data_IF_318526321682
#
_entry.id   IF_318526321682
#
_cell.length_a   1.000
_cell.length_b   1.000
_cell.length_c   1.000
_cell.angle_alpha   90.00
_cell.angle_beta   90.00
_cell.angle_gamma   90.00
#
_symmetry.space_group_name_H-M   'P 1'
#
loop_
_entity.id
_entity.type
_entity.pdbx_description
1 polymer ?
#
# COMPACT_ATOMS: atom_id res chain seq x y z
N UNK A 1 61.22 31.52 16.14
CA UNK A 1 60.75 30.81 17.33
C UNK A 1 59.68 29.54 17.00
N UNK A 2 59.04 28.42 17.26
CA UNK A 2 60.12 28.12 18.24
C UNK A 2 59.01 26.61 19.26
N UNK A 3 58.74 25.02 18.45
CA UNK A 3 57.97 24.55 19.14
C UNK A 3 57.43 23.53 18.68
N UNK A 4 57.77 22.21 18.02
CA UNK A 4 57.65 21.05 18.57
C UNK A 4 56.45 20.57 19.22
N UNK A 5 56.12 19.56 19.19
CA UNK A 5 56.53 18.62 18.49
C UNK A 5 55.89 17.65 17.53
N UNK A 6 56.33 15.94 17.57
CA UNK A 6 56.13 14.95 16.71
C UNK A 6 56.18 13.72 16.97
N UNK A 7 55.41 13.04 17.47
CA UNK A 7 55.72 11.37 17.39
C UNK A 7 53.84 10.60 16.87
N UNK A 8 54.48 10.20 15.89
CA UNK A 8 54.74 8.97 15.39
C UNK A 8 53.87 7.68 16.36
N UNK A 9 53.42 6.47 16.17
CA UNK A 9 53.52 5.59 14.61
C UNK A 9 53.17 4.33 15.43
N UNK A 10 52.30 3.54 14.34
CA UNK A 10 52.42 1.83 15.09
C UNK A 10 52.71 1.41 16.25
N UNK A 11 51.26 0.30 16.59
CA UNK A 11 51.59 -1.11 16.38
C UNK A 11 50.22 -2.06 16.10
N UNK A 12 50.49 -3.26 15.87
CA UNK A 12 49.44 -4.45 15.93
C UNK A 12 50.06 -5.49 15.59
N UNK A 13 49.16 -6.76 15.60
CA UNK A 13 49.03 -7.28 16.84
C UNK A 13 49.82 -8.59 17.56
N UNK A 14 49.35 -9.15 18.23
CA UNK A 14 49.01 -10.56 17.85
C UNK A 14 47.80 -11.21 18.41
N UNK A 15 47.01 -12.74 18.11
CA UNK A 15 46.13 -13.57 17.68
C UNK A 15 46.39 -14.70 19.15
N UNK A 16 45.21 -15.63 19.27
CA UNK A 16 44.89 -16.51 18.90
C UNK A 16 43.93 -17.25 19.93
N UNK A 17 42.58 -17.82 19.01
CA UNK A 17 42.70 -18.96 19.12
C UNK A 17 42.25 -19.55 20.48
N UNK A 18 41.04 -21.00 20.57
CA UNK A 18 40.79 -21.75 19.76
C UNK A 18 39.26 -22.17 19.96
N UNK A 19 38.30 -22.92 19.54
CA UNK A 19 38.03 -24.33 18.77
C UNK A 19 37.39 -25.33 18.46
N UNK A 20 37.40 -26.16 17.12
CA UNK A 20 36.37 -26.62 17.02
C UNK A 20 36.43 -28.12 17.96
N UNK A 21 35.62 -29.27 17.39
CA UNK A 21 34.79 -29.79 16.29
C UNK A 21 33.97 -30.33 16.09
N UNK A 22 33.37 -31.56 15.03
CA UNK A 22 32.01 -31.81 14.59
C UNK A 22 32.38 -33.63 15.16
N UNK A 23 30.96 -34.27 15.42
CA UNK A 23 30.73 -35.70 14.97
C UNK A 23 29.49 -36.35 15.35
N UNK A 24 28.60 -36.79 14.82
CA UNK A 24 29.16 -37.86 13.96
C UNK A 24 27.60 -38.47 13.09
N UNK A 25 27.88 -38.94 11.78
CA UNK A 25 26.90 -39.60 11.24
C UNK A 25 26.72 -41.24 11.76
N UNK A 26 25.84 -42.01 12.33
CA UNK A 26 25.50 -43.17 12.21
C UNK A 26 24.36 -43.82 11.85
N UNK A 27 23.87 -44.46 10.77
CA UNK A 27 22.72 -46.06 10.85
C UNK A 27 23.41 -47.05 10.51
N UNK A 28 22.71 -48.60 9.98
CA UNK A 28 21.66 -48.98 10.18
C UNK A 28 22.02 -50.60 11.39
N UNK A 29 20.53 -50.64 12.23
CA UNK A 29 20.59 -52.56 12.30
C UNK A 29 19.39 -52.56 12.78
N UNK A 30 17.90 -53.24 12.43
CA UNK A 30 17.86 -54.67 12.13
C UNK A 30 17.87 -55.34 13.40
N UNK A 31 16.41 -55.85 13.96
CA UNK A 31 16.28 -56.89 14.58
C UNK A 31 14.67 -57.61 14.27
N UNK A 32 14.54 -58.51 14.00
CA UNK A 32 13.30 -59.10 14.14
C UNK A 32 13.32 -60.46 15.11
N UNK A 33 12.03 -61.71 15.17
CA UNK A 33 11.37 -61.81 16.29
C UNK A 33 11.84 -63.18 16.93
N UNK A 34 10.90 -63.69 17.40
CA UNK A 34 9.78 -65.07 18.08
C UNK A 34 8.92 -65.00 18.15
N UNK A 35 7.54 -65.63 17.25
CA UNK A 35 6.84 -67.02 17.75
C UNK A 35 6.77 -67.76 18.77
N UNK A 36 5.64 -68.05 19.35
CA UNK A 36 4.35 -68.88 18.45
C UNK A 36 2.83 -69.31 19.45
N UNK A 37 2.14 -69.28 18.20
CA UNK A 37 0.66 -69.55 19.07
C UNK A 37 0.01 -70.87 19.37
N UNK A 38 -0.91 -71.28 20.17
CA UNK A 38 -2.16 -71.39 19.17
C UNK A 38 -3.92 -71.57 19.96
N UNK A 39 -4.58 -70.76 19.00
CA UNK A 39 -6.21 -71.68 19.12
C UNK A 39 -7.20 -71.19 19.80
N UNK A 40 -8.39 -70.84 19.67
CA UNK A 40 -9.15 -70.96 18.44
C UNK A 40 -10.78 -70.02 18.44
N UNK A 41 -11.22 -70.39 17.55
CA UNK A 41 -12.66 -70.22 17.64
C UNK A 41 -13.76 -68.74 18.02
N UNK A 42 -13.94 -67.92 16.94
CA UNK A 42 -15.78 -67.73 16.75
C UNK A 42 -15.98 -66.96 15.69
N UNK A 43 -16.89 -67.71 14.60
CA UNK A 43 -17.08 -67.26 13.50
C UNK A 43 -18.68 -66.08 13.52
N UNK A 44 -18.22 -64.72 13.58
CA UNK A 44 -19.47 -63.85 13.65
C UNK A 44 -19.30 -63.21 12.07
N UNK A 45 -20.58 -63.51 11.40
CA UNK A 45 -20.38 -62.79 10.15
C UNK A 45 -20.30 -61.55 10.14
N UNK A 46 -19.71 -60.29 10.44
CA UNK A 46 -20.29 -59.21 9.87
C UNK A 46 -19.90 -58.62 8.58
N UNK A 47 -20.66 -58.71 7.96
CA UNK A 47 -20.95 -58.34 6.62
C UNK A 47 -20.41 -56.50 5.95
N UNK A 48 -19.09 -56.49 6.23
CA UNK A 48 -18.54 -55.21 5.80
C UNK A 48 -18.95 -54.76 4.80
N UNK A 49 -20.09 -53.60 4.86
CA UNK A 49 -20.29 -52.84 3.58
C UNK A 49 -19.19 -52.48 2.61
N UNK A 50 -18.91 -52.74 1.45
CA UNK A 50 -17.82 -52.37 0.71
C UNK A 50 -17.07 -51.07 1.12
N UNK A 51 -15.98 -50.72 1.36
CA UNK A 51 -15.84 -49.03 0.93
C UNK A 51 -16.03 -48.37 -0.66
N UNK A 52 -17.44 -47.45 -0.07
CA UNK A 52 -17.96 -46.43 -1.15
C UNK A 52 -16.43 -45.90 -1.81
N UNK A 53 -16.20 -46.23 -3.08
CA UNK A 53 -15.06 -45.83 -3.78
C UNK A 53 -15.92 -43.96 -3.96
N UNK A 54 -14.64 -43.49 -3.95
CA UNK A 54 -15.32 -41.89 -4.12
C UNK A 54 -16.16 -41.62 -5.20
N UNK A 55 -17.45 -41.32 -4.83
CA UNK A 55 -18.57 -41.32 -5.83
C UNK A 55 -18.18 -40.17 -6.64
N UNK A 56 -17.63 -40.18 -7.98
CA UNK A 56 -16.84 -38.97 -9.02
C UNK A 56 -18.26 -38.81 -8.95
N UNK A 57 -18.76 -37.10 -8.71
CA UNK A 57 -19.58 -36.50 -9.00
C UNK A 57 -20.74 -36.82 -10.44
N UNK A 58 -21.93 -36.83 -10.61
CA UNK A 58 -22.31 -36.90 -12.08
C UNK A 58 -21.69 -36.00 -13.06
N UNK A 59 -21.55 -36.03 -14.02
CA UNK A 59 -21.12 -34.55 -15.18
C UNK A 59 -22.20 -33.45 -14.36
N UNK A 60 -23.61 -33.90 -14.38
CA UNK A 60 -24.11 -32.54 -13.97
C UNK A 60 -23.90 -32.39 -12.65
N UNK A 61 -23.88 -32.74 -11.34
CA UNK A 61 -23.30 -32.34 -10.57
C UNK A 61 -21.89 -31.68 -10.63
N UNK A 62 -21.44 -32.17 -11.02
CA UNK A 62 -19.98 -31.69 -11.42
C UNK A 62 -20.12 -29.97 -11.97
N UNK A 63 -20.91 -29.97 -12.90
CA UNK A 63 -21.65 -28.64 -13.39
C UNK A 63 -22.69 -27.55 -12.42
N UNK A 64 -23.27 -28.13 -12.19
CA UNK A 64 -23.61 -27.36 -11.06
C UNK A 64 -23.34 -27.17 -9.95
N UNK A 65 -21.77 -27.60 -9.44
CA UNK A 65 -20.74 -27.36 -8.19
C UNK A 65 -19.80 -26.47 -9.04
N UNK A 66 -19.57 -26.59 -10.13
CA UNK A 66 -18.55 -25.39 -11.17
C UNK A 66 -19.53 -24.04 -11.17
N UNK A 67 -20.72 -24.29 -11.34
CA UNK A 67 -21.28 -22.81 -11.83
C UNK A 67 -21.63 -22.11 -10.40
N UNK A 68 -21.77 -22.89 -9.31
CA UNK A 68 -22.18 -21.94 -7.82
C UNK A 68 -21.11 -22.02 -7.28
N UNK A 69 -19.93 -22.52 -7.58
CA UNK A 69 -17.90 -22.01 -7.19
C UNK A 69 -17.83 -20.52 -7.71
N UNK A 70 -18.36 -20.62 -9.11
CA UNK A 70 -17.89 -19.95 -10.53
C UNK A 70 -18.72 -18.54 -10.17
N UNK A 71 -20.34 -19.02 -9.49
CA UNK A 71 -20.97 -17.61 -8.80
C UNK A 71 -20.60 -16.96 -7.46
N UNK A 72 -20.03 -18.04 -6.71
CA UNK A 72 -19.67 -17.66 -5.18
C UNK A 72 -18.37 -16.74 -5.53
N UNK A 73 -17.04 -17.41 -5.94
CA UNK A 73 -15.94 -16.31 -6.33
C UNK A 73 -16.07 -15.35 -7.08
N UNK A 74 -16.79 -15.38 -7.73
CA UNK A 74 -17.24 -13.88 -8.66
C UNK A 74 -17.95 -12.50 -7.86
N UNK A 75 -19.36 -13.07 -7.27
CA UNK A 75 -19.73 -12.40 -6.13
C UNK A 75 -18.71 -12.11 -5.01
N UNK A 76 -17.52 -12.87 -4.74
CA UNK A 76 -16.54 -12.54 -3.46
C UNK A 76 -15.20 -11.38 -4.07
N UNK A 77 -15.17 -11.65 -5.62
CA UNK A 77 -13.99 -10.57 -5.65
C UNK A 77 -15.23 -9.11 -6.34
N UNK A 78 -16.20 -9.29 -6.48
CA UNK A 78 -17.25 -8.47 -6.79
C UNK A 78 -17.51 -7.31 -5.54
N UNK A 79 -17.41 -7.90 -3.96
CA UNK A 79 -17.44 -7.22 -2.55
C UNK A 79 -15.96 -7.03 -2.46
N UNK A 80 -15.07 -7.89 -3.04
CA UNK A 80 -13.37 -7.03 -2.42
C UNK A 80 -13.30 -5.76 -3.18
N UNK A 81 -13.28 -5.82 -4.32
CA UNK A 81 -13.60 -4.59 -5.52
C UNK A 81 -13.99 -3.31 -4.51
N UNK A 82 -15.58 -3.64 -4.79
CA UNK A 82 -16.52 -2.59 -4.01
C UNK A 82 -16.09 -1.93 -2.41
N UNK A 83 -15.92 -2.87 -1.59
CA UNK A 83 -15.20 -2.48 -0.37
C UNK A 83 -13.83 -1.98 -0.52
N UNK A 84 -12.71 -2.56 -1.08
CA UNK A 84 -11.54 -1.65 -1.57
C UNK A 84 -11.94 -0.21 -1.98
N UNK A 85 -12.53 -0.07 -3.08
CA UNK A 85 -13.13 1.44 -3.66
C UNK A 85 -13.38 2.02 -2.80
N UNK A 86 -14.12 1.41 -1.49
CA UNK A 86 -15.01 2.38 -0.26
C UNK A 86 -13.99 2.89 0.27
N UNK A 87 -13.38 2.36 0.64
CA UNK A 87 -12.27 2.45 1.67
C UNK A 87 -11.28 3.58 0.76
N UNK A 88 -10.59 3.65 -0.68
CA UNK A 88 -10.21 4.64 -1.50
C UNK A 88 -11.12 5.46 -1.64
N UNK A 89 -12.61 5.82 -1.65
CA UNK A 89 -13.16 6.93 -1.54
C UNK A 89 -12.85 7.93 -0.26
N UNK A 90 -12.92 6.80 1.04
CA UNK A 90 -13.37 7.67 2.08
C UNK A 90 -12.01 7.70 3.00
N UNK A 91 -10.94 7.33 2.11
CA UNK A 91 -9.33 7.69 2.22
C UNK A 91 -8.56 8.89 1.85
N UNK A 92 -9.66 9.04 0.67
CA UNK A 92 -9.23 10.05 -0.29
C UNK A 92 -9.78 11.18 0.38
N UNK A 93 -11.24 11.36 0.28
CA UNK A 93 -11.86 12.34 1.19
C UNK A 93 -11.59 13.22 2.13
N UNK A 94 -10.92 12.26 3.25
CA UNK A 94 -10.33 12.81 4.51
C UNK A 94 -8.86 13.45 4.37
N UNK A 95 -8.32 12.91 3.33
CA UNK A 95 -6.63 13.81 3.17
C UNK A 95 -6.74 15.06 2.80
N UNK A 96 -7.62 14.94 1.92
CA UNK A 96 -8.08 16.66 1.16
C UNK A 96 -8.72 17.37 2.14
N UNK A 97 -9.22 17.16 3.69
CA UNK A 97 -9.72 18.42 4.75
C UNK A 97 -7.99 18.56 5.16
N UNK A 98 -7.11 17.99 5.28
CA UNK A 98 -5.59 18.28 5.65
C UNK A 98 -5.16 19.51 4.63
N UNK A 99 -5.14 18.89 3.01
CA UNK A 99 -5.04 19.66 1.88
C UNK A 99 -5.27 20.64 1.83
N UNK A 100 -6.75 21.23 1.76
CA UNK A 100 -7.21 22.67 1.90
C UNK A 100 -7.34 23.40 2.67
N UNK A 101 -6.74 22.80 4.03
CA UNK A 101 -6.44 23.44 5.11
C UNK A 101 -5.02 24.36 4.64
N UNK A 102 -4.21 23.72 4.35
CA UNK A 102 -2.47 23.93 3.99
C UNK A 102 -2.59 24.62 2.72
N UNK A 103 -3.72 24.71 1.49
CA UNK A 103 -3.64 25.35 0.14
C UNK A 103 -3.92 26.72 0.93
N UNK A 104 -5.34 27.22 1.70
CA UNK A 104 -5.82 27.52 2.12
C UNK A 104 -4.48 28.84 3.47
N UNK A 105 -4.12 28.16 4.29
CA UNK A 105 -2.67 28.25 5.00
C UNK A 105 -1.83 29.23 4.52
N UNK A 106 -1.79 28.88 3.61
CA UNK A 106 -0.41 29.65 2.68
C UNK A 106 -0.72 30.34 1.66
N UNK A 107 -2.06 30.40 0.97
CA UNK A 107 -3.19 31.65 0.06
C UNK A 107 -2.85 32.96 1.09
N UNK A 108 -2.88 32.45 2.67
CA UNK A 108 -3.17 33.65 3.46
C UNK A 108 -2.01 34.20 3.68
N UNK A 109 -0.56 33.87 3.78
CA UNK A 109 0.77 34.57 3.62
C UNK A 109 1.08 35.24 2.34
N UNK A 110 0.59 35.08 1.46
CA UNK A 110 0.76 36.16 0.29
C UNK A 110 0.34 35.31 -1.05
N UNK A 111 -0.15 36.12 -2.38
CA UNK A 111 -0.04 35.26 -3.27
C UNK A 111 1.10 35.03 -3.94
N UNK A 112 2.09 35.63 -4.11
CA UNK A 112 3.28 35.14 -4.11
C UNK A 112 3.82 33.28 -4.12
N UNK A 113 3.26 33.28 -2.23
CA UNK A 113 3.53 31.89 -1.77
C UNK A 113 1.72 30.66 -2.10
N UNK A 114 1.03 31.66 -2.16
CA UNK A 114 -0.14 30.89 -2.08
C UNK A 114 -0.16 29.95 -3.79
N UNK A 115 -0.89 30.82 -4.88
CA UNK A 115 -1.01 30.63 -6.37
C UNK A 115 -0.08 29.61 -6.84
N UNK A 116 1.28 29.79 -6.62
CA UNK A 116 2.02 28.07 -7.45
C UNK A 116 1.55 27.43 -6.47
N UNK A 117 1.12 27.28 -5.10
CA UNK A 117 0.63 26.11 -4.28
C UNK A 117 -0.58 25.53 -4.97
N UNK A 118 -1.25 26.32 -5.17
CA UNK A 118 -2.58 26.57 -5.36
C UNK A 118 -2.92 25.89 -6.94
N UNK A 119 -2.06 26.11 -7.82
CA UNK A 119 -1.80 25.71 -8.58
C UNK A 119 -1.01 23.99 -9.26
N UNK A 120 -0.01 23.83 -8.12
CA UNK A 120 0.00 22.19 -8.11
C UNK A 120 -0.59 21.72 -7.83
N UNK A 121 -1.36 22.26 -6.53
CA UNK A 121 -2.94 21.19 -5.97
C UNK A 121 -3.97 21.12 -6.78
N UNK A 122 -4.04 22.06 -7.63
CA UNK A 122 -4.71 22.11 -8.51
C UNK A 122 -4.41 20.48 -9.84
N UNK A 123 -3.08 20.64 -9.86
CA UNK A 123 -2.79 19.32 -10.61
C UNK A 123 -2.47 17.63 -9.92
N UNK A 124 -2.86 17.57 -8.37
CA UNK A 124 -2.63 16.69 -8.08
C UNK A 124 -4.06 15.94 -8.28
N UNK A 125 -5.03 17.11 -7.88
CA UNK A 125 -6.37 16.48 -7.13
C UNK A 125 -7.17 16.00 -8.98
N UNK A 126 -6.22 16.08 -9.88
CA UNK A 126 -6.92 15.07 -11.43
C UNK A 126 -6.10 13.82 -11.11
N UNK A 127 -5.05 13.50 -10.92
CA UNK A 127 -4.91 11.89 -10.49
C UNK A 127 -5.40 11.62 -9.12
N UNK A 128 -5.94 12.36 -8.55
CA UNK A 128 -6.63 11.67 -7.07
C UNK A 128 -7.97 11.74 -7.49
N UNK A 129 -8.51 12.73 -7.99
CA UNK A 129 -10.36 12.04 -8.56
C UNK A 129 -9.92 11.28 -9.90
N UNK A 130 -9.20 10.73 -10.20
CA UNK A 130 -8.88 9.14 -11.05
C UNK A 130 -8.82 8.29 -9.82
N UNK A 131 -8.18 7.98 -9.22
CA UNK A 131 -7.84 7.05 -7.90
C UNK A 131 -9.45 6.55 -7.33
N UNK A 132 -10.17 7.79 -7.15
CA UNK A 132 -11.33 7.85 -6.74
C UNK A 132 -12.35 7.12 -7.46
N UNK A 133 -12.68 7.82 -8.92
CA UNK A 133 -13.38 7.16 -10.01
C UNK A 133 -13.10 5.56 -9.97
N UNK A 134 -11.92 5.50 -10.13
CA UNK A 134 -11.54 4.33 -11.57
C UNK A 134 -11.89 3.01 -10.60
N UNK A 135 -12.30 2.71 -9.46
CA UNK A 135 -12.66 1.70 -8.25
C UNK A 135 -14.37 1.97 -8.59
N UNK A 136 -14.48 2.98 -8.03
CA UNK A 136 -16.17 2.98 -8.14
C UNK A 136 -16.79 2.86 -9.86
N UNK A 137 -16.11 3.37 -11.00
CA UNK A 137 -16.83 3.15 -12.09
C UNK A 137 -16.70 1.36 -12.26
N UNK A 138 -15.31 0.68 -11.80
CA UNK A 138 -15.20 -0.83 -12.10
C UNK A 138 -16.21 -1.89 -11.34
N UNK A 139 -16.68 -0.93 -9.95
CA UNK A 139 -17.38 -1.59 -8.94
C UNK A 139 -19.15 -1.35 -9.54
N UNK A 140 -19.56 -0.29 -10.23
CA UNK A 140 -20.62 -0.01 -10.46
C UNK A 140 -21.12 0.17 -12.00
N UNK A 141 -20.21 0.25 -12.41
CA UNK A 141 -20.28 0.63 -13.87
C UNK A 141 -20.87 1.82 -14.36
N UNK A 142 -21.28 2.74 -13.93
CA UNK A 142 -21.59 3.99 -13.92
C UNK A 142 -20.42 5.37 -13.75
N UNK A 143 -20.62 5.73 -14.95
CA UNK A 143 -19.36 7.18 -15.04
C UNK A 143 -20.03 8.24 -14.49
N UNK A 144 -21.29 8.65 -14.34
CA UNK A 144 -21.82 9.46 -13.52
C UNK A 144 -21.95 9.28 -11.90
N UNK A 145 -21.80 8.30 -11.42
CA UNK A 145 -21.03 7.76 -9.96
C UNK A 145 -19.70 7.88 -9.20
N UNK A 146 -18.82 7.44 -10.64
CA UNK A 146 -17.56 7.81 -10.64
C UNK A 146 -17.27 9.25 -10.52
N UNK A 147 -17.72 9.83 -11.72
CA UNK A 147 -17.45 11.68 -11.25
C UNK A 147 -18.10 12.19 -10.58
N UNK A 148 -18.77 11.88 -9.95
CA UNK A 148 -19.98 12.30 -8.74
C UNK A 148 -18.84 12.42 -7.14
N UNK A 149 -18.80 10.91 -6.76
CA UNK A 149 -17.76 10.89 -6.26
C UNK A 149 -16.49 11.60 -6.16
N UNK A 150 -16.24 11.51 -6.94
CA UNK A 150 -14.43 12.26 -7.33
C UNK A 150 -14.34 13.33 -7.03
N UNK A 151 -16.22 14.61 -7.38
CA UNK A 151 -16.08 15.63 -6.90
C UNK A 151 -16.82 15.62 -5.46
N UNK A 152 -17.13 14.94 -5.10
CA UNK A 152 -17.43 14.94 -3.49
C UNK A 152 -16.75 14.92 -2.76
N UNK A 153 -15.21 14.37 -3.10
CA UNK A 153 -13.97 13.99 -2.39
C UNK A 153 -13.32 15.29 -2.63
N UNK A 154 -13.33 15.88 -3.63
CA UNK A 154 -12.62 16.84 -3.87
C UNK A 154 -13.53 18.08 -2.96
N UNK A 155 -14.51 17.83 -2.50
CA UNK A 155 -15.47 18.81 -1.83
C UNK A 155 -14.43 18.76 -0.64
N UNK A 156 -14.03 18.08 0.01
CA UNK A 156 -13.30 17.68 1.14
C UNK A 156 -12.85 19.00 1.25
N UNK A 157 -11.88 19.39 0.49
CA UNK A 157 -10.82 20.23 0.45
C UNK A 157 -11.35 21.94 0.54
N UNK A 158 -12.78 22.10 0.06
CA UNK A 158 -13.44 23.38 0.44
C UNK A 158 -13.59 23.41 1.92
N UNK A 159 -14.15 22.11 2.53
CA UNK A 159 -14.57 21.86 3.69
C UNK A 159 -12.99 22.27 4.49
N UNK A 160 -12.28 21.88 3.97
CA UNK A 160 -11.22 22.02 4.72
C UNK A 160 -10.77 23.77 4.82
N UNK A 161 -10.30 24.25 3.82
CA UNK A 161 -10.54 25.91 3.36
C UNK A 161 -11.44 26.71 4.91
N UNK A 162 -13.05 26.20 4.17
CA UNK A 162 -13.97 27.18 5.61
C UNK A 162 -14.06 26.12 7.22
N UNK A 163 -12.69 25.51 7.19
CA UNK A 163 -12.57 25.04 8.39
C UNK A 163 -11.59 26.23 8.96
N UNK A 164 -10.29 26.61 8.34
CA UNK A 164 -9.81 27.43 8.84
C UNK A 164 -9.89 28.92 8.80
N UNK A 165 -11.30 29.23 7.72
CA UNK A 165 -11.67 30.15 7.53
C UNK A 165 -12.54 30.90 8.68
N UNK A 166 -13.21 29.68 9.97
CA UNK A 166 -14.25 29.74 10.93
C UNK A 166 -13.25 29.88 12.12
N UNK A 167 -11.94 29.23 11.94
CA UNK A 167 -11.02 29.03 13.03
C UNK A 167 -9.97 30.39 13.10
N UNK A 168 -9.65 31.19 12.09
CA UNK A 168 -8.79 32.04 11.56
C UNK A 168 -7.53 32.66 13.14
N UNK A 169 -8.80 32.85 13.54
CA UNK A 169 -7.94 33.91 14.64
C UNK A 169 -7.29 32.97 15.98
N UNK A 170 -7.42 31.85 15.79
CA UNK A 170 -6.85 30.59 17.01
C UNK A 170 -5.36 29.93 15.61
N UNK A 171 -5.64 29.84 14.63
CA UNK A 171 -4.20 29.65 13.78
C UNK A 171 -3.03 30.30 14.14
N UNK A 172 -2.30 29.14 14.58
CA UNK A 172 -0.56 29.82 14.82
C UNK A 172 0.36 29.67 14.16
N UNK A 173 1.55 29.68 13.58
CA UNK A 173 2.89 29.55 12.57
C UNK A 173 2.79 28.00 12.64
N UNK A 174 3.12 27.71 13.94
CA UNK A 174 3.33 26.23 14.28
C UNK A 174 1.95 25.29 14.14
N UNK A 175 0.71 25.47 13.74
CA UNK A 175 -0.26 24.73 13.71
C UNK A 175 -0.23 24.67 11.79
N UNK A 176 0.19 25.62 10.89
CA UNK A 176 0.47 25.47 9.66
C UNK A 176 1.81 24.63 9.24
N UNK A 177 2.42 24.49 10.06
CA UNK A 177 3.80 23.38 9.63
C UNK A 177 3.70 22.62 10.18
N UNK A 178 2.55 22.34 11.21
CA UNK A 178 2.17 20.54 11.61
C UNK A 178 1.28 20.46 10.47
N UNK A 179 -0.14 20.66 10.25
CA UNK A 179 -0.59 21.10 9.01
C UNK A 179 0.12 20.52 7.83
N UNK A 180 1.10 20.93 6.96
CA UNK A 180 1.98 20.71 6.53
C UNK A 180 2.75 19.54 6.14
N UNK A 181 3.24 19.08 7.84
CA UNK A 181 4.33 17.56 7.62
C UNK A 181 2.95 16.51 7.79
N UNK A 182 1.66 16.92 8.39
CA UNK A 182 0.39 16.07 8.27
C UNK A 182 0.29 15.31 6.81
N UNK A 183 -0.10 16.65 6.52
CA UNK A 183 -0.06 16.52 4.82
C UNK A 183 0.92 15.47 4.21
N UNK A 184 2.36 15.41 3.98
CA UNK A 184 3.29 15.05 3.45
C UNK A 184 3.16 13.87 3.89
N UNK A 185 3.12 13.43 4.97
CA UNK A 185 3.04 12.10 6.19
C UNK A 185 1.25 11.15 5.37
N UNK A 186 0.54 11.68 5.60
CA UNK A 186 -0.69 11.12 4.72
C UNK A 186 -0.43 10.79 3.08
N UNK A 187 0.33 11.78 2.26
CA UNK A 187 0.31 11.38 1.64
C UNK A 187 1.05 10.31 0.63
N UNK A 188 2.23 10.24 1.50
CA UNK A 188 3.11 9.05 1.86
C UNK A 188 2.46 7.90 2.22
N UNK A 189 1.81 7.70 3.12
CA UNK A 189 0.69 6.84 3.61
C UNK A 189 -0.18 6.03 2.25
N UNK A 190 -0.91 7.08 1.84
CA UNK A 190 -1.54 6.76 0.32
C UNK A 190 -1.18 6.30 -0.52
N UNK A 191 0.04 6.52 -1.01
CA UNK A 191 1.01 6.27 -1.84
C UNK A 191 1.43 4.65 -2.09
N UNK A 192 1.77 4.48 -0.79
CA UNK A 192 2.06 3.34 -0.13
C UNK A 192 1.56 2.22 0.19
N UNK A 193 0.42 2.57 1.11
CA UNK A 193 -0.50 1.43 1.85
C UNK A 193 -1.86 1.63 0.79
N UNK A 194 -2.14 2.21 0.08
CA UNK A 194 -4.01 2.28 -0.49
C UNK A 194 -3.39 1.99 -2.15
N UNK A 195 -2.43 2.98 -2.82
CA UNK A 195 -2.48 3.28 -4.35
C UNK A 195 -1.38 1.97 -5.03
N UNK A 196 -0.12 1.93 -4.83
CA UNK A 196 1.09 0.83 -4.50
C UNK A 196 0.31 -0.60 -4.49
N UNK A 197 -0.25 -0.82 -3.59
CA UNK A 197 -1.05 -2.32 -3.72
C UNK A 197 -2.19 -2.57 -4.53
N UNK A 198 -2.55 -1.62 -4.67
CA UNK A 198 -3.80 -1.25 -5.74
C UNK A 198 -3.11 -1.80 -6.92
N UNK A 199 -1.94 -0.96 -7.58
CA UNK A 199 -1.33 -1.04 -8.72
C UNK A 199 -1.06 -2.60 -8.87
N UNK A 200 -0.46 -3.02 -7.91
CA UNK A 200 -0.31 -4.50 -8.07
C UNK A 200 -1.18 -5.72 -8.00
N UNK A 201 -2.71 -5.35 -7.75
CA UNK A 201 -3.74 -6.14 -8.50
C UNK A 201 -3.84 -6.19 -9.68
N UNK A 202 -3.60 -5.02 -10.41
CA UNK A 202 -3.84 -4.85 -12.38
C UNK A 202 -2.41 -4.81 -13.01
N UNK A 203 -1.14 -4.69 -12.40
CA UNK A 203 0.10 -4.45 -13.44
C UNK A 203 1.45 -4.93 -12.67
N UNK A 204 1.68 -6.03 -13.74
CA UNK A 204 3.52 -6.63 -13.53
C UNK A 204 4.65 -5.31 -12.75
N UNK A 205 5.09 -5.82 -11.35
CA UNK A 205 6.22 -5.24 -11.20
C UNK A 205 7.08 -4.27 -11.59
N UNK A 206 7.42 -4.82 -12.96
CA UNK A 206 8.50 -4.20 -13.69
C UNK A 206 8.03 -2.63 -14.69
N UNK A 207 6.81 -2.85 -14.97
CA UNK A 207 6.17 -1.39 -16.17
C UNK A 207 5.61 -0.92 -15.19
N UNK A 208 5.19 -1.33 -13.55
CA UNK A 208 4.61 -0.20 -12.42
C UNK A 208 5.95 0.37 -11.69
N UNK A 209 7.38 -0.38 -11.74
CA UNK A 209 8.38 0.60 -11.32
C UNK A 209 8.39 1.47 -12.26
N UNK A 210 8.72 1.40 -13.24
CA UNK A 210 8.99 2.71 -14.50
C UNK A 210 7.84 3.57 -14.30
N UNK A 211 6.81 3.06 -14.08
CA UNK A 211 5.37 4.03 -14.44
C UNK A 211 6.20 5.31 -12.86
N UNK A 212 5.86 4.60 -11.74
CA UNK A 212 5.94 5.10 -10.50
C UNK A 212 7.60 6.13 -10.67
N UNK A 213 8.89 5.40 -11.48
CA UNK A 213 10.08 6.79 -11.82
C UNK A 213 9.81 7.34 -12.35
N UNK A 214 9.00 7.23 -13.99
CA UNK A 214 8.53 8.31 -14.92
C UNK A 214 7.59 9.85 -13.96
N UNK A 215 6.62 9.17 -13.19
CA UNK A 215 5.80 9.84 -12.56
C UNK A 215 6.60 10.96 -11.44
N UNK A 216 7.68 10.20 -10.71
CA UNK A 216 8.63 11.05 -9.86
C UNK A 216 9.68 12.03 -10.52
N UNK A 217 10.26 11.57 -11.45
CA UNK A 217 11.02 12.00 -12.75
C UNK A 217 9.66 13.49 -13.40
N UNK A 218 9.10 13.47 -13.90
CA UNK A 218 7.71 14.35 -13.80
C UNK A 218 7.29 15.45 -13.18
N UNK A 219 7.10 14.90 -11.71
CA UNK A 219 7.08 15.72 -10.98
C UNK A 219 7.87 16.91 -10.09
N UNK A 220 9.20 16.07 -10.73
CA UNK A 220 9.85 17.06 -9.87
C UNK A 220 10.42 18.24 -11.10
N UNK A 221 10.32 17.29 -12.44
CA UNK A 221 10.72 18.29 -13.90
C UNK A 221 9.48 19.43 -13.49
N UNK A 222 8.20 19.36 -13.33
CA UNK A 222 6.99 20.31 -12.72
C UNK A 222 7.34 21.45 -11.76
N UNK A 223 7.84 20.95 -10.90
CA UNK A 223 8.21 21.56 -9.78
C UNK A 223 9.57 22.66 -10.14
N UNK A 224 10.83 22.19 -10.54
CA UNK A 224 11.76 22.82 -11.27
C UNK A 224 11.63 23.43 -12.06
N UNK A 225 10.90 23.30 -12.87
CA UNK A 225 10.47 24.49 -13.95
C UNK A 225 9.73 25.35 -13.41
N UNK A 226 8.35 25.68 -12.16
CA UNK A 226 7.78 26.44 -11.64
C UNK A 226 8.72 26.77 -10.69
N UNK A 227 9.74 26.51 -10.08
CA UNK A 227 10.64 27.13 -9.52
C UNK A 227 11.12 27.98 -10.33
N UNK A 228 11.81 27.64 -11.27
CA UNK A 228 12.79 28.53 -11.92
C UNK A 228 11.62 29.33 -12.79
N UNK A 229 10.97 29.73 -12.85
CA UNK A 229 9.57 30.45 -13.62
C UNK A 229 9.25 32.07 -12.12
N UNK A 230 8.92 31.45 -11.10
CA UNK A 230 9.08 32.24 -10.21
C UNK A 230 10.14 33.04 -9.90
N UNK A 231 11.29 32.66 -9.64
CA UNK A 231 12.95 33.19 -9.77
C UNK A 231 12.73 34.06 -11.16
N UNK A 232 12.74 33.84 -12.69
CA UNK A 232 12.56 34.60 -13.66
C UNK A 232 11.83 35.76 -13.80
N UNK A 233 10.40 35.64 -13.03
CA UNK A 233 9.72 36.83 -13.01
C UNK A 233 10.14 37.93 -12.04
N UNK A 234 10.94 37.62 -11.13
CA UNK A 234 11.58 38.50 -10.03
C UNK A 234 10.44 38.89 -8.92
N UNK A 235 9.85 37.77 -8.73
CA UNK A 235 8.69 37.17 -7.32
C UNK A 235 9.53 36.51 -6.53
N UNK A 236 9.82 37.15 -5.30
CA UNK A 236 11.06 37.07 -4.51
C UNK A 236 10.97 37.17 -2.78
N UNK A 237 10.73 35.77 -2.72
CA UNK A 237 10.75 35.42 -1.28
C UNK A 237 10.36 36.42 0.13
#
# INVERSE_FOLDING_TARGET
DGGSEASASASAPPRRAASSPARSRRTPTSQTPPSSPPRATESATRRKKPPQSPQVPSSEKRKAFAIEGESAVTATRKRRVAFSGLMTIIAISLHNIPEGIAVYLTCLKGVESGLPLAIAMSLHNIPEGMAVAGPLYAATKSKTKAVLAATVSGGFEVVGCLLVQLFFDRITPFFLEFMLSLVAGIMVGLALIELLPSCLEILKPVPMGCSCVGGMVFMFASKSASTSLTSYLGVGH
#
